data_IF_887684039157
#
_entry.id   IF_887684039157
#
_cell.length_a   1.000
_cell.length_b   1.000
_cell.length_c   1.000
_cell.angle_alpha   90.00
_cell.angle_beta   90.00
_cell.angle_gamma   90.00
#
_symmetry.space_group_name_H-M   'P 1'
#
loop_
_entity.id
_entity.type
_entity.pdbx_description
1 polymer ?
#
# COMPACT_ATOMS: atom_id res chain seq x y z
N UNK A 1 -1.22 -3.38 18.37
CA UNK A 1 -1.58 -4.51 17.55
C UNK A 1 -1.33 -4.04 15.82
N UNK A 2 -0.54 -4.34 15.15
CA UNK A 2 -0.84 -3.93 13.97
C UNK A 2 -1.15 -4.96 13.21
N UNK A 3 -2.40 -4.62 11.93
CA UNK A 3 -3.32 -5.64 11.67
C UNK A 3 -2.60 -6.12 10.50
N UNK A 4 -1.56 -6.66 10.63
CA UNK A 4 -0.88 -7.28 9.38
C UNK A 4 -1.85 -8.25 8.61
N UNK A 5 -2.72 -8.73 8.66
CA UNK A 5 -3.82 -9.47 8.25
C UNK A 5 -4.45 -8.44 7.45
N UNK A 6 -5.21 -7.41 8.10
CA UNK A 6 -6.63 -6.59 6.82
C UNK A 6 -6.07 -6.44 5.66
N UNK A 7 -4.72 -5.68 5.62
CA UNK A 7 -4.15 -5.17 4.59
C UNK A 7 -4.21 -6.62 3.06
N UNK A 8 -3.88 -7.68 3.79
CA UNK A 8 -3.26 -8.78 3.06
C UNK A 8 -5.03 -9.20 2.68
N UNK A 9 -5.56 -9.45 3.58
CA UNK A 9 -6.95 -9.81 3.10
C UNK A 9 -7.69 -9.17 2.17
N UNK A 10 -7.35 -8.08 2.64
CA UNK A 10 -8.65 -7.02 1.25
C UNK A 10 -7.75 -7.09 0.03
N UNK A 11 -6.95 -6.95 0.12
CA UNK A 11 -5.97 -7.01 -1.04
C UNK A 11 -5.29 -8.14 -1.61
N UNK A 12 -5.91 -9.22 -1.22
CA UNK A 12 -5.63 -10.53 -2.17
C UNK A 12 -5.65 -11.31 -3.01
N UNK A 13 -6.54 -10.55 -3.52
CA UNK A 13 -7.20 -10.76 -4.89
C UNK A 13 -6.51 -9.68 -6.13
N UNK A 14 -6.07 -8.65 -5.58
CA UNK A 14 -5.63 -7.94 -6.83
C UNK A 14 -4.39 -8.11 -7.25
N UNK A 15 -4.13 -8.22 -8.80
CA UNK A 15 -3.12 -8.23 -9.73
C UNK A 15 -2.82 -6.82 -10.15
N UNK A 16 -1.12 -6.01 -9.82
CA UNK A 16 -1.12 -5.15 -10.93
C UNK A 16 -0.16 -5.44 -11.73
N UNK A 17 -0.29 -6.82 -11.75
CA UNK A 17 0.76 -7.60 -13.09
C UNK A 17 2.19 -7.64 -12.76
N UNK A 18 2.60 -6.96 -11.22
CA UNK A 18 3.95 -7.53 -10.88
C UNK A 18 3.69 -7.83 -9.20
N UNK A 19 4.43 -8.92 -8.63
CA UNK A 19 3.81 -9.48 -7.43
C UNK A 19 4.87 -8.64 -6.27
N UNK A 20 5.77 -7.66 -6.99
CA UNK A 20 6.61 -6.85 -6.19
C UNK A 20 5.67 -5.27 -5.98
N UNK A 21 4.78 -4.93 -6.84
CA UNK A 21 4.09 -4.06 -6.38
C UNK A 21 2.65 -4.62 -5.92
N UNK A 22 2.30 -5.50 -5.59
CA UNK A 22 1.32 -6.47 -4.96
C UNK A 22 1.84 -6.42 -3.33
N UNK A 23 2.93 -6.80 -3.42
CA UNK A 23 3.58 -6.65 -2.22
C UNK A 23 3.80 -5.28 -1.67
N UNK A 24 3.71 -4.20 -2.44
CA UNK A 24 4.16 -2.72 -2.16
C UNK A 24 3.17 -2.23 -1.82
N UNK A 25 1.90 -2.40 -2.77
CA UNK A 25 0.31 -1.79 -1.76
C UNK A 25 0.04 -2.62 -0.36
N UNK A 26 0.08 -3.90 -0.34
CA UNK A 26 0.17 -4.35 1.32
C UNK A 26 0.81 -3.56 2.29
N UNK A 27 1.98 -3.35 2.05
CA UNK A 27 2.94 -3.06 2.76
C UNK A 27 2.56 -1.01 3.20
N UNK A 28 1.96 -0.56 1.90
CA UNK A 28 1.84 1.18 2.33
C UNK A 28 0.28 0.90 3.04
N UNK A 29 -0.77 -0.15 2.78
CA UNK A 29 -1.80 0.03 2.88
C UNK A 29 -1.71 -0.33 5.10
N UNK A 30 -0.43 -1.21 5.19
CA UNK A 30 -0.43 -1.21 6.57
C UNK A 30 -0.30 -0.29 7.34
N UNK A 31 1.17 0.52 6.86
CA UNK A 31 1.56 1.80 6.97
C UNK A 31 0.51 3.07 7.04
N UNK A 32 -0.73 2.74 6.67
CA UNK A 32 -1.47 3.93 6.88
C UNK A 32 -2.54 3.33 7.97
N UNK A 33 -2.98 1.89 7.79
CA UNK A 33 -3.98 1.50 8.30
C UNK A 33 -3.68 1.74 10.53
N UNK A 34 -2.21 1.46 10.35
CA UNK A 34 -1.87 2.09 11.62
C UNK A 34 -1.56 3.39 12.11
N UNK A 35 -1.34 4.45 10.66
CA UNK A 35 -2.10 5.82 11.36
C UNK A 35 -2.42 6.77 9.49
N UNK A 36 -3.96 6.46 10.20
CA UNK A 36 -5.02 7.07 8.83
C UNK A 36 -4.47 8.45 8.57
N UNK A 37 -4.17 9.27 9.56
CA UNK A 37 -3.63 10.84 9.36
C UNK A 37 -2.65 11.18 9.08
N UNK A 38 -1.53 10.47 9.42
CA UNK A 38 -0.53 10.75 8.58
C UNK A 38 -0.26 10.45 7.40
N UNK A 39 0.69 11.77 6.65
CA UNK A 39 1.08 11.80 5.34
C UNK A 39 2.19 10.68 5.28
N UNK A 40 2.54 10.08 4.08
CA UNK A 40 3.49 9.02 3.54
C UNK A 40 4.07 8.63 4.66
N UNK A 41 5.21 10.02 4.72
CA UNK A 41 6.94 10.41 5.19
C UNK A 41 6.88 10.07 6.74
N UNK A 42 5.25 10.29 7.24
CA UNK A 42 5.47 9.86 9.05
C UNK A 42 4.68 8.15 8.89
N UNK A 43 3.93 7.80 7.92
CA UNK A 43 3.22 6.48 8.20
C UNK A 43 3.56 5.35 7.68
N UNK A 44 4.59 5.57 6.71
CA UNK A 44 6.41 4.73 5.87
C UNK A 44 7.22 5.21 6.48
N UNK A 45 7.77 4.47 7.94
CA UNK A 45 8.30 4.07 8.54
C UNK A 45 9.96 4.67 8.37
N UNK A 46 10.59 3.92 7.21
CA UNK A 46 12.32 4.64 7.06
C UNK A 46 12.42 5.05 5.67
N UNK A 47 12.86 5.94 5.26
CA UNK A 47 13.53 6.90 4.17
C UNK A 47 13.03 5.77 2.46
N UNK A 48 13.29 4.89 2.99
CA UNK A 48 12.94 3.72 1.68
C UNK A 48 12.08 3.53 1.16
N UNK A 49 11.39 2.82 2.32
CA UNK A 49 9.85 2.76 2.54
C UNK A 49 8.62 3.99 2.03
N UNK A 50 9.45 5.15 2.74
CA UNK A 50 9.05 6.09 1.96
C UNK A 50 8.92 6.49 0.46
N UNK A 51 9.94 6.46 -0.08
CA UNK A 51 10.30 6.87 -1.09
C UNK A 51 10.01 5.30 -2.30
N UNK A 52 9.47 4.63 -1.97
CA UNK A 52 8.99 3.40 -2.32
C UNK A 52 7.73 3.37 -3.03
N UNK A 53 7.05 4.43 -1.80
CA UNK A 53 5.37 5.00 -1.53
C UNK A 53 5.29 5.75 -2.47
N UNK A 54 6.12 6.68 -2.72
CA UNK A 54 5.90 7.83 -3.60
C UNK A 54 6.14 7.30 -5.21
N UNK A 55 7.13 6.31 -5.31
CA UNK A 55 7.10 5.11 -6.42
C UNK A 55 5.97 4.72 -6.86
N UNK A 56 5.44 4.41 -5.99
CA UNK A 56 4.39 3.45 -6.06
C UNK A 56 3.41 4.63 -6.50
N UNK A 57 3.10 5.16 -5.84
CA UNK A 57 1.68 6.16 -6.49
C UNK A 57 2.01 6.92 -8.18
N UNK A 58 3.45 7.19 -8.09
CA UNK A 58 3.70 7.91 -9.30
C UNK A 58 3.96 6.35 -10.34
N UNK A 59 3.84 5.44 -10.06
CA UNK A 59 3.84 4.61 -11.67
C UNK A 59 2.51 4.43 -12.86
N UNK A 60 3.28 5.07 -13.97
CA UNK A 60 2.12 5.15 -15.10
C UNK A 60 1.68 3.57 -15.42
N UNK A 61 2.09 2.75 -14.96
CA UNK A 61 2.11 1.11 -15.11
C UNK A 61 0.42 0.76 -13.68
N UNK A 62 0.73 1.79 -12.85
CA UNK A 62 -0.38 1.32 -11.69
C UNK A 62 -2.31 2.06 -11.91
N UNK A 63 -2.85 1.34 -12.20
CA UNK A 63 -3.75 1.77 -12.56
C UNK A 63 -4.90 1.67 -12.20
N UNK A 64 -5.50 3.13 -11.20
CA UNK A 64 -6.56 2.79 -10.52
C UNK A 64 -7.96 2.51 -10.51
N UNK A 65 -8.09 0.85 -9.71
CA UNK A 65 -9.34 0.33 -10.29
C UNK A 65 -9.99 0.32 -9.08
N UNK A 66 -11.62 0.51 -9.41
CA UNK A 66 -12.51 0.01 -8.31
C UNK A 66 -12.34 -0.73 -7.41
N UNK A 67 -11.61 0.23 -6.11
CA UNK A 67 -11.64 -0.96 -4.40
C UNK A 67 -13.30 -1.58 -4.18
N UNK A 68 -13.12 -3.12 -3.56
CA UNK A 68 -14.64 -3.05 -3.21
C UNK A 68 -15.15 -2.03 -1.99
N UNK A 69 -16.20 -1.54 -2.74
CA UNK A 69 -16.93 -0.90 -2.13
C UNK A 69 -18.19 -1.73 -1.39
N UNK A 70 -18.14 -1.98 -0.02
CA UNK A 70 -19.22 -2.09 0.89
C UNK A 70 -20.51 -1.32 0.87
#
# INVERSE_FOLDING_TARGET
>A
MSDNGWAKNEFETIDLGDDRLNQRLMKISQCFSDSPESPINKACGDWGETKAAYRFFNNHNITAVPLRTK
#
